data_IF_224096080641
#
_entry.id   IF_224096080641
#
_cell.length_a   1.000
_cell.length_b   1.000
_cell.length_c   1.000
_cell.angle_alpha   90.00
_cell.angle_beta   90.00
_cell.angle_gamma   90.00
#
_symmetry.space_group_name_H-M   'P 1'
#
loop_
_entity.id
_entity.type
_entity.pdbx_description
1 polymer ?
#
# COMPACT_ATOMS: atom_id res chain seq x y z
N UNK A 1 3.61 3.00 28.01
CA UNK A 1 3.58 1.73 26.91
C UNK A 1 3.23 2.46 25.63
N UNK A 2 4.60 1.67 24.96
CA UNK A 2 4.72 2.43 23.55
C UNK A 2 3.61 2.32 22.61
N UNK A 3 3.39 3.31 21.64
CA UNK A 3 2.80 3.86 20.90
C UNK A 3 3.37 2.97 19.11
N UNK A 4 2.97 1.57 19.29
CA UNK A 4 3.72 1.28 18.09
C UNK A 4 3.06 1.81 16.70
N UNK A 5 3.73 2.21 15.97
CA UNK A 5 3.24 3.19 14.53
C UNK A 5 2.98 1.85 13.71
N UNK A 6 1.47 1.77 12.85
CA UNK A 6 0.84 1.22 12.17
C UNK A 6 1.57 0.92 10.71
N UNK A 7 1.88 2.34 10.70
CA UNK A 7 2.50 2.74 9.10
C UNK A 7 3.37 1.21 8.64
N UNK A 8 4.23 0.82 9.19
CA UNK A 8 5.21 -0.03 8.30
C UNK A 8 4.73 -1.35 8.22
N UNK A 9 3.62 -1.82 8.36
CA UNK A 9 3.07 -3.29 8.60
C UNK A 9 2.06 -3.15 6.95
N UNK A 10 1.67 -2.04 6.70
CA UNK A 10 1.08 -2.07 5.29
C UNK A 10 1.79 -1.69 4.08
N UNK A 11 3.15 -0.85 4.25
CA UNK A 11 4.36 -0.47 3.16
C UNK A 11 4.88 -1.81 2.62
N UNK A 12 4.83 -3.03 3.83
CA UNK A 12 5.38 -4.34 3.66
C UNK A 12 4.20 -5.07 2.49
N UNK A 13 3.01 -5.36 3.11
CA UNK A 13 2.38 -6.16 2.38
C UNK A 13 2.33 -5.48 1.34
N UNK A 14 2.22 -4.18 0.83
CA UNK A 14 2.38 -3.39 -1.09
C UNK A 14 3.37 -3.86 -1.17
N UNK A 15 4.76 -4.41 -0.95
CA UNK A 15 6.21 -4.12 -1.80
C UNK A 15 5.90 -5.51 -2.11
N UNK A 16 5.17 -6.81 -1.31
CA UNK A 16 4.90 -8.08 -1.40
C UNK A 16 4.32 -8.40 -2.86
N UNK A 17 3.17 -7.31 -2.72
CA UNK A 17 2.04 -7.69 -3.92
C UNK A 17 2.84 -7.20 -4.92
N UNK A 18 3.37 -6.05 -5.27
CA UNK A 18 4.27 -5.22 -5.91
C UNK A 18 5.38 -6.80 -6.55
N UNK A 19 5.88 -7.60 -6.02
CA UNK A 19 6.09 -8.39 -6.36
C UNK A 19 6.18 -9.80 -7.05
N UNK A 20 4.71 -9.75 -6.06
CA UNK A 20 4.22 -11.03 -7.03
C UNK A 20 3.38 -10.24 -8.11
N UNK A 21 3.20 -9.16 -8.60
CA UNK A 21 3.05 -8.83 -9.90
C UNK A 21 4.32 -9.14 -10.80
N UNK A 22 5.46 -8.38 -10.16
CA UNK A 22 6.72 -8.46 -10.84
C UNK A 22 6.69 -9.96 -11.58
N UNK A 23 6.63 -10.99 -10.41
CA UNK A 23 6.78 -12.17 -10.76
C UNK A 23 5.88 -12.67 -11.88
N UNK A 24 4.44 -12.32 -11.64
CA UNK A 24 3.51 -12.58 -12.94
C UNK A 24 3.98 -11.68 -14.02
N UNK A 25 5.07 -11.19 -14.28
CA UNK A 25 5.08 -10.12 -15.47
C UNK A 25 6.30 -11.42 -16.31
N UNK A 26 7.08 -11.74 -15.04
CA UNK A 26 8.22 -12.82 -15.53
C UNK A 26 7.76 -14.24 -16.21
N UNK A 27 6.63 -14.73 -15.55
CA UNK A 27 5.49 -15.96 -16.00
C UNK A 27 5.08 -15.63 -17.46
N UNK A 28 4.44 -14.40 -18.02
CA UNK A 28 4.11 -14.33 -18.85
C UNK A 28 5.61 -14.43 -20.00
N UNK A 29 6.74 -13.40 -19.71
CA UNK A 29 7.70 -14.09 -20.99
C UNK A 29 7.90 -15.74 -20.55
N UNK A 30 7.60 -16.15 -19.58
CA UNK A 30 7.89 -17.87 -19.82
C UNK A 30 6.71 -18.44 -20.78
N UNK A 31 5.05 -18.11 -20.12
CA UNK A 31 4.03 -18.18 -20.95
C UNK A 31 4.70 -18.59 -22.97
N UNK A 32 4.98 -16.99 -23.03
CA UNK A 32 5.35 -16.73 -24.42
C UNK A 32 6.08 -17.79 -25.40
N UNK A 33 7.05 -17.90 -23.97
CA UNK A 33 8.56 -19.18 -24.51
C UNK A 33 7.70 -20.45 -24.39
N UNK A 34 6.87 -21.10 -23.89
CA UNK A 34 6.64 -22.15 -24.09
C UNK A 34 5.64 -22.51 -25.40
N UNK A 35 4.84 -21.39 -25.57
CA UNK A 35 3.91 -21.27 -26.91
C UNK A 35 4.55 -20.95 -28.53
N UNK A 36 6.00 -20.50 -28.41
CA UNK A 36 7.13 -20.34 -29.37
C UNK A 36 7.87 -21.93 -29.46
N UNK A 37 7.76 -22.45 -28.27
CA UNK A 37 8.19 -23.57 -28.50
C UNK A 37 7.15 -25.07 -28.62
N UNK A 38 6.09 -24.77 -28.65
CA UNK A 38 5.15 -25.73 -29.11
C UNK A 38 5.12 -24.81 -30.68
N UNK A 39 5.18 -24.41 -31.02
CA UNK A 39 5.21 -23.62 -32.28
C UNK A 39 6.01 -24.22 -33.39
N UNK A 40 7.26 -24.57 -32.60
CA UNK A 40 8.78 -25.04 -33.72
C UNK A 40 8.54 -26.44 -33.40
N UNK A 41 8.25 -27.22 -32.57
CA UNK A 41 7.94 -28.64 -32.96
C UNK A 41 6.81 -28.83 -33.47
N UNK A 42 5.38 -28.43 -33.79
CA UNK A 42 4.48 -28.22 -34.55
C UNK A 42 5.31 -28.22 -35.96
N UNK A 43 5.98 -27.33 -36.07
CA UNK A 43 6.90 -27.47 -37.47
C UNK A 43 7.72 -28.43 -37.87
N UNK A 44 7.93 -29.39 -37.04
CA UNK A 44 8.45 -30.26 -37.32
C UNK A 44 8.20 -32.05 -37.28
N UNK A 45 8.05 -32.48 -38.74
CA UNK A 45 7.19 -34.05 -39.19
C UNK A 45 7.67 -35.10 -37.92
N UNK A 46 8.10 -35.23 -37.02
CA UNK A 46 8.57 -35.85 -36.22
C UNK A 46 7.74 -37.33 -35.29
N UNK A 47 7.56 -38.11 -35.07
CA UNK A 47 6.86 -38.55 -33.35
C UNK A 47 7.27 -38.29 -32.33
N UNK A 48 8.97 -37.79 -32.22
CA UNK A 48 9.45 -37.40 -31.18
C UNK A 48 8.91 -36.07 -30.43
N UNK A 49 8.94 -34.89 -32.07
CA UNK A 49 8.01 -33.81 -32.30
C UNK A 49 7.24 -33.89 -31.35
N UNK A 50 5.74 -34.77 -31.43
CA UNK A 50 4.54 -35.01 -31.09
C UNK A 50 4.12 -34.70 -29.35
N UNK A 51 5.71 -35.72 -28.80
CA UNK A 51 5.53 -35.67 -27.78
C UNK A 51 5.85 -34.19 -26.60
N UNK A 52 6.98 -33.69 -27.81
CA UNK A 52 7.69 -32.89 -26.91
C UNK A 52 6.52 -31.31 -27.39
N UNK A 53 5.57 -31.49 -27.88
CA UNK A 53 4.65 -30.32 -28.24
C UNK A 53 3.42 -30.55 -27.10
N UNK A 54 3.53 -31.46 -26.90
CA UNK A 54 2.57 -32.22 -25.89
C UNK A 54 2.95 -31.69 -24.63
N UNK A 55 4.04 -31.77 -24.24
CA UNK A 55 4.81 -31.22 -22.73
C UNK A 55 4.98 -29.78 -23.14
N UNK A 56 4.92 -29.27 -24.15
CA UNK A 56 5.22 -27.70 -23.92
C UNK A 56 3.72 -27.36 -23.85
N UNK A 57 2.71 -27.62 -24.38
CA UNK A 57 1.69 -27.25 -24.55
C UNK A 57 0.62 -27.66 -22.85
N UNK A 58 1.25 -28.52 -22.02
CA UNK A 58 0.95 -28.78 -20.82
C UNK A 58 1.65 -27.70 -20.12
N UNK A 59 2.70 -27.43 -20.26
CA UNK A 59 3.59 -26.36 -19.40
C UNK A 59 2.73 -24.83 -19.55
N UNK A 60 2.48 -24.56 -20.92
CA UNK A 60 2.18 -23.39 -21.16
C UNK A 60 0.99 -23.11 -20.36
N UNK A 61 -0.26 -24.66 -20.45
CA UNK A 61 -1.51 -24.21 -19.62
C UNK A 61 -1.63 -24.18 -18.42
N UNK A 62 -0.49 -24.77 -17.71
CA UNK A 62 0.03 -24.57 -16.20
C UNK A 62 0.39 -23.35 -15.54
N UNK A 63 1.31 -22.78 -16.74
CA UNK A 63 1.63 -21.44 -16.14
C UNK A 63 0.91 -20.15 -16.65
N UNK A 64 -0.14 -20.45 -17.64
CA UNK A 64 -1.33 -19.69 -17.78
C UNK A 64 -2.65 -19.68 -16.70
N UNK A 65 -2.90 -20.81 -15.94
CA UNK A 65 -3.52 -20.72 -15.37
C UNK A 65 -2.49 -20.27 -14.35
N UNK A 66 -1.87 -20.25 -13.64
CA UNK A 66 -0.55 -19.67 -12.59
C UNK A 66 -1.16 -18.48 -12.62
N UNK A 67 -0.70 -17.73 -13.52
CA UNK A 67 -0.94 -16.00 -13.90
C UNK A 67 -2.33 -15.50 -13.51
N UNK A 68 -3.32 -16.53 -13.71
CA UNK A 68 -4.86 -16.13 -14.33
C UNK A 68 -5.10 -16.58 -12.47
N UNK A 69 -4.73 -17.01 -11.66
CA UNK A 69 -5.15 -16.92 -10.43
C UNK A 69 -4.42 -16.04 -9.44
N UNK A 70 -3.12 -15.82 -9.92
CA UNK A 70 -2.39 -14.52 -8.63
C UNK A 70 -2.98 -13.21 -9.38
N UNK A 71 -2.96 -13.14 -11.02
CA UNK A 71 -3.84 -12.01 -10.97
C UNK A 71 -5.22 -11.05 -10.56
N UNK A 72 -5.69 -12.59 -10.36
CA UNK A 72 -7.23 -12.97 -9.44
C UNK A 72 -7.40 -12.40 -8.26
N UNK A 73 -6.41 -12.63 -7.63
CA UNK A 73 -6.27 -12.60 -6.06
C UNK A 73 -5.95 -11.13 -6.22
N UNK A 74 -5.06 -10.38 -6.92
CA UNK A 74 -4.31 -9.29 -6.77
C UNK A 74 -5.42 -7.80 -7.07
N UNK A 75 -6.41 -8.49 -7.64
CA UNK A 75 -7.58 -7.67 -8.73
C UNK A 75 -8.55 -7.89 -7.36
N UNK A 76 -9.05 -9.10 -7.07
CA UNK A 76 -10.18 -8.83 -5.52
C UNK A 76 -9.36 -7.88 -4.11
N UNK A 77 -8.05 -8.23 -4.21
CA UNK A 77 -7.37 -7.59 -3.41
C UNK A 77 -7.21 -5.90 -3.39
N UNK A 78 -7.06 -5.21 -5.07
CA UNK A 78 -7.62 -4.07 -5.12
C UNK A 78 -8.82 -3.93 -4.93
N UNK A 79 -10.12 -4.83 -5.45
CA UNK A 79 -11.27 -4.37 -5.15
C UNK A 79 -12.11 -4.38 -3.78
N UNK A 80 -11.07 -4.80 -2.79
CA UNK A 80 -11.26 -4.64 -1.54
C UNK A 80 -11.27 -3.32 -0.99
N UNK A 81 -9.62 -3.48 -1.09
CA UNK A 81 -8.84 -1.59 -0.74
C UNK A 81 -9.45 -0.59 -1.50
N UNK A 82 -9.91 -0.82 -3.08
CA UNK A 82 -10.31 0.61 -3.26
C UNK A 82 -12.21 0.92 -3.19
N UNK A 83 -12.69 -0.39 -2.96
CA UNK A 83 -14.19 -0.12 -2.64
C UNK A 83 -14.52 0.25 -1.03
N UNK A 84 -13.50 -0.22 -0.48
CA UNK A 84 -13.81 -0.04 1.51
C UNK A 84 -13.23 0.98 1.85
N UNK A 85 -12.76 2.20 1.18
CA UNK A 85 -12.67 3.53 2.00
C UNK A 85 -13.96 4.15 2.28
N UNK A 86 -14.75 3.38 2.76
CA UNK A 86 -16.14 4.16 3.12
C UNK A 86 -15.39 4.92 4.96
N UNK A 87 -14.14 4.15 5.04
CA UNK A 87 -13.39 4.95 6.44
C UNK A 87 -12.66 6.50 6.40
N UNK A 88 -11.64 5.96 4.89
CA UNK A 88 -11.30 6.99 4.53
C UNK A 88 -11.64 9.27 5.08
N UNK A 89 -12.71 9.14 4.81
CA UNK A 89 -13.63 10.48 5.09
C UNK A 89 -13.78 10.37 6.64
N UNK A 90 -13.78 9.60 7.61
CA UNK A 90 -13.65 9.46 9.03
C UNK A 90 -12.29 9.57 9.74
N UNK A 91 -11.19 8.54 9.03
CA UNK A 91 -9.93 8.82 9.57
C UNK A 91 -9.48 10.02 9.36
N UNK A 92 -9.72 10.74 7.82
CA UNK A 92 -8.67 11.49 7.37
C UNK A 92 -9.87 12.95 8.12
N UNK A 93 -10.73 13.10 8.30
CA UNK A 93 -11.56 13.57 9.08
C UNK A 93 -11.48 14.13 10.65
N UNK A 94 -10.82 12.78 10.94
CA UNK A 94 -10.68 12.58 12.81
C UNK A 94 -9.47 13.38 12.76
N UNK A 95 -8.44 12.76 11.67
CA UNK A 95 -7.15 13.93 11.94
C UNK A 95 -7.25 14.81 11.50
N UNK A 96 -8.21 15.31 10.69
CA UNK A 96 -7.97 17.30 10.36
C UNK A 96 -8.71 17.22 11.93
N UNK A 97 -9.67 17.32 11.99
CA UNK A 97 -10.49 17.54 13.05
C UNK A 97 -9.30 17.65 14.60
N UNK A 98 -8.47 16.60 14.76
CA UNK A 98 -7.18 16.71 16.25
C UNK A 98 -6.45 17.79 15.51
N UNK A 99 -6.08 18.00 14.36
CA UNK A 99 -5.02 18.89 14.36
C UNK A 99 -5.78 20.21 14.63
N UNK A 100 -7.32 20.78 13.95
CA UNK A 100 -7.66 21.60 14.21
C UNK A 100 -7.88 22.34 15.86
N UNK A 101 -8.13 20.97 16.58
CA UNK A 101 -8.29 21.57 18.02
C UNK A 101 -7.09 21.60 18.75
N UNK A 102 -6.06 20.69 18.13
CA UNK A 102 -4.88 21.30 18.81
C UNK A 102 -4.13 22.49 18.19
N UNK A 103 -4.51 23.58 17.14
CA UNK A 103 -3.97 24.80 16.88
C UNK A 103 -5.35 25.55 17.49
N UNK A 104 -6.17 25.94 17.62
CA UNK A 104 -7.41 25.97 18.67
C UNK A 104 -7.05 26.26 19.78
N UNK A 105 -5.89 25.06 20.49
CA UNK A 105 -5.49 24.92 21.85
C UNK A 105 -3.90 25.77 22.32
N UNK A 106 -3.67 25.67 20.86
CA UNK A 106 -1.96 26.58 21.18
C UNK A 106 -2.88 28.21 20.98
N UNK A 107 -3.60 28.54 19.73
CA UNK A 107 -4.34 29.65 19.74
C UNK A 107 -4.87 30.54 20.93
N UNK A 108 -5.74 29.65 21.68
CA UNK A 108 -5.99 29.85 22.91
C UNK A 108 -4.89 30.14 24.44
N UNK A 109 -4.11 29.58 24.14
CA UNK A 109 -2.97 29.34 24.91
C UNK A 109 -2.09 30.63 24.74
N UNK A 110 -1.59 31.08 23.58
CA UNK A 110 -1.09 32.23 23.29
C UNK A 110 -1.75 33.62 23.49
N UNK A 111 -3.31 33.56 23.63
CA UNK A 111 -4.05 34.43 24.07
C UNK A 111 -4.05 34.62 25.28
N UNK A 112 -4.27 33.71 25.86
CA UNK A 112 -4.27 33.80 27.56
C UNK A 112 -2.88 34.21 27.97
N UNK A 113 -1.68 34.02 27.63
CA UNK A 113 -0.17 34.25 28.38
C UNK A 113 -0.47 35.84 27.57
N UNK A 114 -0.84 36.63 26.75
CA UNK A 114 -1.08 37.61 25.98
C UNK A 114 -1.80 38.72 27.04
N UNK A 115 -3.52 38.05 27.76
CA UNK A 115 -3.84 38.68 28.86
C UNK A 115 -3.44 38.99 30.15
N UNK A 116 -2.72 37.56 30.36
CA UNK A 116 -1.98 37.34 31.50
C UNK A 116 -0.65 38.46 32.24
N UNK A 117 -0.11 38.52 30.72
CA UNK A 117 0.91 39.63 30.27
C UNK A 117 0.55 41.45 30.47
N UNK A 118 -0.65 41.28 30.04
CA UNK A 118 -1.35 42.33 29.44
C UNK A 118 -2.11 43.32 30.86
N UNK A 119 -2.95 42.14 31.95
CA UNK A 119 -3.44 42.58 33.12
C UNK A 119 -3.25 41.91 33.90
N UNK A 120 -1.92 40.74 34.50
CA UNK A 120 -1.37 40.57 35.54
C UNK A 120 0.61 40.71 34.97
N UNK A 121 0.81 42.08 34.89
CA UNK A 121 1.99 42.48 34.83
C UNK A 121 2.61 41.78 36.36
N UNK A 122 3.94 41.03 36.40
CA UNK A 122 4.08 40.41 37.40
C UNK A 122 4.31 41.59 38.95
N UNK A 123 3.74 41.69 39.76
CA UNK A 123 3.76 42.51 40.97
C UNK A 123 4.58 41.91 41.64
N UNK A 124 5.99 42.42 40.78
CA UNK A 124 7.37 41.68 41.56
C UNK A 124 7.91 42.85 41.52
N UNK A 125 7.95 43.94 42.01
CA UNK A 125 9.11 45.42 42.31
C UNK A 125 7.88 46.32 43.32
N UNK A 126 8.02 45.84 44.43
CA UNK A 126 8.01 47.37 45.33
C UNK A 126 7.58 46.85 46.84
N UNK A 127 8.53 46.23 47.18
CA UNK A 127 8.43 45.61 48.89
C UNK A 127 10.53 46.68 49.47
N UNK A 128 10.66 47.36 48.72
CA UNK A 128 12.21 48.61 48.94
C UNK A 128 11.65 49.80 49.29
N UNK A 129 11.16 49.75 50.11
CA UNK A 129 11.13 51.40 51.30
C UNK A 129 9.86 50.77 52.34
N UNK A 130 10.67 50.74 53.41
CA UNK A 130 10.59 51.54 54.36
C UNK A 130 10.99 50.67 55.91
#
# INVERSE_FOLDING_TARGET
>A
MSSSSPSSSSGLKLNQRLKIISDVEQRIGELIKHAQACISELSKEKQISKTKMEEHSSAFKKCLNSIETDLNAQMQYLSHVCVGTAHQGTTFASQQRIMLAERSFDSLMDHLKYINETHMPDTGDDSAME
#
